data_IF_210676801587
#
_entry.id   IF_210676801587
#
_cell.length_a   1.000
_cell.length_b   1.000
_cell.length_c   1.000
_cell.angle_alpha   90.00
_cell.angle_beta   90.00
_cell.angle_gamma   90.00
#
_symmetry.space_group_name_H-M   'P 1'
#
loop_
_entity.id
_entity.type
_entity.pdbx_description
1 polymer ?
#
# COMPACT_ATOMS: atom_id res chain seq x y z
N UNK A 1 12.38 -9.17 -17.19
CA UNK A 1 12.54 -10.31 -16.01
C UNK A 1 11.80 -10.18 -15.05
N UNK A 2 11.00 -11.05 -14.19
CA UNK A 2 10.70 -11.10 -12.79
C UNK A 2 11.55 -10.91 -11.73
N UNK A 3 11.17 -10.27 -10.55
CA UNK A 3 12.12 -10.22 -9.62
C UNK A 3 12.43 -11.97 -8.89
N UNK A 4 13.23 -12.15 -8.51
CA UNK A 4 13.79 -13.56 -8.26
C UNK A 4 12.78 -13.51 -6.85
N UNK A 5 12.42 -12.57 -6.11
CA UNK A 5 11.53 -12.67 -4.95
C UNK A 5 10.21 -12.88 -5.21
N UNK A 6 9.58 -11.98 -6.56
CA UNK A 6 8.08 -12.01 -6.62
C UNK A 6 8.11 -13.95 -7.51
N UNK A 7 9.58 -14.42 -8.36
CA UNK A 7 8.92 -15.79 -8.39
C UNK A 7 9.22 -17.06 -7.90
N UNK A 8 9.67 -16.23 -6.23
CA UNK A 8 9.66 -17.75 -5.47
C UNK A 8 8.57 -17.56 -4.22
N UNK A 9 7.66 -16.11 -4.72
CA UNK A 9 6.31 -16.26 -4.05
C UNK A 9 5.24 -16.97 -5.05
N UNK A 10 5.40 -16.50 -6.34
CA UNK A 10 4.34 -17.46 -7.21
C UNK A 10 4.71 -18.62 -7.29
N UNK A 11 5.67 -19.16 -6.71
CA UNK A 11 6.10 -20.73 -6.64
C UNK A 11 5.53 -20.96 -5.23
N UNK A 12 5.50 -20.37 -4.17
CA UNK A 12 4.96 -20.77 -3.02
C UNK A 12 3.36 -20.65 -3.09
N UNK A 13 2.53 -19.83 -3.54
CA UNK A 13 1.13 -19.73 -4.20
C UNK A 13 0.95 -21.06 -5.19
N UNK A 14 1.43 -21.40 -5.99
CA UNK A 14 1.20 -22.59 -6.56
C UNK A 14 1.23 -23.89 -5.99
N UNK A 15 2.08 -23.85 -4.94
CA UNK A 15 2.55 -24.51 -4.31
C UNK A 15 1.09 -24.92 -2.88
N UNK A 16 1.37 -24.14 -2.44
CA UNK A 16 -0.25 -23.87 -0.97
C UNK A 16 -1.76 -24.99 -1.37
N UNK A 17 -1.65 -24.59 -2.92
CA UNK A 17 -3.08 -25.38 -2.95
C UNK A 17 -2.89 -26.88 -2.67
N UNK A 18 -1.92 -27.65 -2.87
CA UNK A 18 -1.79 -29.02 -2.90
C UNK A 18 -1.40 -29.36 -1.83
N UNK A 19 -1.19 -28.43 -0.39
CA UNK A 19 -0.93 -28.37 0.84
C UNK A 19 -2.30 -28.63 1.47
N UNK A 20 -3.44 -27.90 0.92
CA UNK A 20 -5.11 -28.01 1.53
C UNK A 20 -5.86 -28.51 0.76
N UNK A 21 -5.18 -29.24 0.03
CA UNK A 21 -6.15 -30.00 -1.00
C UNK A 21 -7.30 -29.28 -1.57
N UNK A 22 -6.69 -28.46 -2.42
CA UNK A 22 -7.36 -27.49 -3.42
C UNK A 22 -7.07 -28.48 -4.77
N UNK A 23 -7.66 -28.35 -5.66
CA UNK A 23 -7.83 -28.79 -7.10
C UNK A 23 -7.04 -27.57 -7.80
N UNK A 24 -7.45 -26.33 -7.35
CA UNK A 24 -6.43 -25.09 -7.96
C UNK A 24 -6.18 -24.09 -7.46
N UNK A 25 -4.76 -23.70 -7.80
CA UNK A 25 -4.51 -22.01 -7.36
C UNK A 25 -5.64 -21.34 -7.57
N UNK A 26 -6.31 -20.41 -6.35
CA UNK A 26 -6.78 -19.34 -6.25
C UNK A 26 -6.22 -18.51 -5.84
N UNK A 27 -6.96 -17.31 -5.85
CA UNK A 27 -6.40 -15.76 -5.49
C UNK A 27 -5.63 -15.68 -3.99
N UNK A 28 -6.56 -16.69 -3.33
CA UNK A 28 -6.45 -17.06 -1.46
C UNK A 28 -5.18 -17.32 -1.43
N UNK A 29 -4.73 -18.31 -2.12
CA UNK A 29 -3.18 -18.76 -2.03
C UNK A 29 -2.31 -17.60 -2.17
N UNK A 30 -2.27 -16.83 -3.61
CA UNK A 30 -1.14 -15.83 -3.93
C UNK A 30 -1.61 -15.25 -2.84
N UNK A 31 -2.41 -15.05 -2.41
CA UNK A 31 -2.62 -13.70 -1.17
C UNK A 31 -1.67 -13.97 -0.48
N UNK A 32 -2.08 -15.35 0.52
CA UNK A 32 -1.36 -16.11 1.82
C UNK A 32 0.33 -15.96 1.28
N UNK A 33 0.68 -16.42 0.25
CA UNK A 33 2.05 -16.20 -0.06
C UNK A 33 2.87 -15.17 -0.08
N UNK A 34 2.28 -13.92 -0.19
CA UNK A 34 2.37 -12.30 -0.83
C UNK A 34 2.54 -12.56 0.93
N UNK A 35 1.62 -12.56 1.60
CA UNK A 35 1.45 -11.96 3.11
C UNK A 35 2.42 -12.42 3.87
N UNK A 36 3.43 -13.73 3.53
CA UNK A 36 4.13 -14.30 4.22
C UNK A 36 5.86 -13.69 3.51
N UNK A 37 6.17 -12.81 2.45
CA UNK A 37 7.10 -12.93 2.08
C UNK A 37 7.55 -11.03 2.78
N UNK A 38 8.95 -11.39 3.48
CA UNK A 38 9.56 -10.26 4.29
C UNK A 38 9.47 -9.28 3.60
N UNK A 39 9.54 -8.64 2.39
CA UNK A 39 9.72 -7.61 1.74
C UNK A 39 8.31 -6.78 1.46
N UNK A 40 6.92 -7.79 2.14
CA UNK A 40 5.77 -7.14 2.29
C UNK A 40 5.32 -7.01 3.72
N UNK A 41 6.64 -6.16 4.41
CA UNK A 41 6.06 -6.08 5.57
C UNK A 41 5.37 -4.77 6.35
N UNK A 42 5.05 -3.88 5.13
CA UNK A 42 4.47 -2.59 5.44
C UNK A 42 3.17 -3.12 5.00
N UNK A 43 2.73 -4.45 4.43
CA UNK A 43 1.39 -4.88 3.98
C UNK A 43 0.58 -5.85 5.31
N UNK A 44 0.60 -5.45 6.33
CA UNK A 44 -0.08 -6.13 7.95
C UNK A 44 -1.23 -6.91 7.16
N UNK A 45 -1.47 -7.70 7.79
CA UNK A 45 -2.87 -8.58 7.99
C UNK A 45 -4.27 -7.75 8.86
N UNK A 46 -3.09 -7.25 9.36
CA UNK A 46 -4.32 -5.81 10.00
C UNK A 46 -4.70 -4.88 9.06
N UNK A 47 -3.73 -4.38 8.21
CA UNK A 47 -3.99 -3.31 7.31
C UNK A 47 -5.12 -3.65 6.20
N UNK A 48 -5.35 -5.55 5.89
CA UNK A 48 -6.02 -5.53 4.91
C UNK A 48 -7.72 -5.89 5.41
N UNK A 49 -7.40 -6.20 6.65
CA UNK A 49 -8.99 -6.32 7.47
C UNK A 49 -9.35 -5.12 7.87
N UNK A 50 -8.80 -3.92 8.35
CA UNK A 50 -8.98 -3.01 8.37
C UNK A 50 -10.21 -1.99 7.18
N UNK A 51 -9.90 -2.68 6.33
CA UNK A 51 -10.32 -2.18 4.96
C UNK A 51 -11.84 -3.02 5.01
N UNK A 52 -12.10 -3.74 5.41
CA UNK A 52 -13.70 -4.69 5.96
C UNK A 52 -13.93 -4.59 6.97
N UNK A 53 -14.61 -3.42 7.46
CA UNK A 53 -15.69 -3.44 8.70
C UNK A 53 -16.93 -4.02 8.82
N UNK A 54 -16.92 -5.43 7.92
CA UNK A 54 -18.12 -6.00 7.40
C UNK A 54 -17.66 -7.55 6.84
N UNK A 55 -17.70 -8.88 8.25
CA UNK A 55 -18.18 -9.68 8.35
C UNK A 55 -17.23 -10.46 7.26
N UNK A 56 -16.29 -10.86 7.50
CA UNK A 56 -15.57 -11.94 7.13
C UNK A 56 -14.74 -12.65 7.92
N UNK A 57 -15.04 -13.46 8.68
CA UNK A 57 -14.06 -14.76 9.46
C UNK A 57 -12.97 -15.51 8.54
N UNK A 58 -12.09 -14.47 8.37
CA UNK A 58 -10.72 -15.22 7.52
C UNK A 58 -9.71 -15.72 8.93
N UNK A 59 -10.26 -15.80 9.95
CA UNK A 59 -9.69 -15.72 11.00
C UNK A 59 -10.33 -17.65 10.91
N UNK A 60 -11.35 -17.89 11.03
CA UNK A 60 -11.61 -19.28 11.06
C UNK A 60 -11.45 -19.75 9.97
N UNK A 61 -11.10 -19.46 8.67
CA UNK A 61 -10.77 -20.09 7.43
C UNK A 61 -9.31 -20.63 7.46
N UNK A 62 -8.18 -19.83 8.23
CA UNK A 62 -6.95 -19.98 8.51
C UNK A 62 -6.71 -20.57 9.75
N UNK A 63 -7.68 -20.99 10.80
CA UNK A 63 -7.33 -21.73 11.84
C UNK A 63 -7.56 -23.31 11.76
N UNK A 64 -7.60 -23.59 10.02
CA UNK A 64 -7.25 -25.26 9.67
C UNK A 64 -6.38 -25.32 9.31
N UNK A 65 -5.34 -24.02 9.37
CA UNK A 65 -4.26 -24.20 8.79
C UNK A 65 -3.05 -25.39 9.75
N UNK A 66 -2.59 -26.38 9.31
CA UNK A 66 -1.35 -26.77 10.51
C UNK A 66 -0.58 -26.28 10.09
N UNK A 67 0.18 -25.69 10.85
CA UNK A 67 1.42 -24.59 11.16
C UNK A 67 2.51 -25.86 10.70
N UNK A 68 2.23 -26.40 9.75
CA UNK A 68 3.36 -27.27 9.08
C UNK A 68 4.78 -26.54 8.52
N UNK A 69 6.00 -25.97 9.64
CA UNK A 69 7.06 -25.38 8.88
C UNK A 69 7.37 -26.33 7.80
N UNK A 70 6.80 -26.54 6.89
CA UNK A 70 7.40 -26.86 5.21
C UNK A 70 8.25 -25.91 5.20
N UNK A 71 9.56 -26.87 5.42
CA UNK A 71 11.41 -25.76 4.79
C UNK A 71 11.10 -26.13 3.37
N UNK A 72 11.32 -24.89 2.89
CA UNK A 72 11.37 -24.90 1.37
C UNK A 72 12.38 -24.75 0.58
N UNK A 73 13.32 -25.95 1.48
CA UNK A 73 14.78 -25.69 1.08
C UNK A 73 15.54 -26.97 0.29
N UNK A 74 14.81 -27.66 -0.24
CA UNK A 74 15.07 -28.56 -1.35
C UNK A 74 14.78 -28.80 -2.40
N UNK A 75 15.26 -27.78 -3.34
CA UNK A 75 15.19 -27.95 -4.47
C UNK A 75 16.86 -27.45 -4.71
N UNK A 76 17.82 -28.16 -4.90
CA UNK A 76 19.12 -27.77 -5.22
C UNK A 76 20.14 -26.92 -5.78
N UNK A 77 20.66 -26.23 -4.91
CA UNK A 77 22.12 -25.14 -5.65
C UNK A 77 22.59 -25.50 -4.46
N UNK A 78 23.49 -26.09 -4.28
CA UNK A 78 24.64 -26.97 -3.76
C UNK A 78 24.86 -25.72 -2.36
N UNK A 79 25.20 -25.86 -0.90
CA UNK A 79 26.39 -25.44 -0.01
C UNK A 79 25.71 -24.83 1.89
N UNK A 80 25.96 -25.41 2.20
CA UNK A 80 26.53 -24.74 3.87
C UNK A 80 25.02 -24.90 4.83
N UNK A 81 25.07 -25.97 5.50
CA UNK A 81 25.16 -25.59 6.91
C UNK A 81 24.04 -25.10 7.81
N UNK A 82 23.17 -26.05 8.59
CA UNK A 82 22.55 -25.80 9.72
C UNK A 82 23.42 -24.77 10.65
N UNK A 83 22.12 -23.96 11.26
CA UNK A 83 22.68 -23.62 12.59
C UNK A 83 20.63 -23.24 12.85
N UNK A 84 20.08 -24.23 13.55
CA UNK A 84 19.51 -23.65 14.38
C UNK A 84 19.29 -22.50 15.45
N UNK A 85 18.09 -21.65 15.43
CA UNK A 85 17.84 -21.24 16.38
C UNK A 85 16.15 -20.86 16.75
N UNK A 86 15.69 -21.58 17.66
CA UNK A 86 14.52 -20.88 18.15
C UNK A 86 14.97 -20.34 19.53
N UNK A 87 14.54 -19.15 19.99
CA UNK A 87 14.48 -18.97 21.23
C UNK A 87 14.11 -17.47 21.29
N UNK A 88 12.60 -17.35 22.10
CA UNK A 88 12.05 -16.68 23.42
C UNK A 88 12.02 -14.74 22.47
N UNK A 89 10.82 -14.46 22.67
CA UNK A 89 10.45 -13.55 24.12
C UNK A 89 8.82 -12.95 23.39
N UNK A 90 8.40 -13.83 24.78
CA UNK A 90 7.37 -12.96 25.34
C UNK A 90 7.27 -12.23 26.51
N UNK A 91 7.22 -10.39 26.49
CA UNK A 91 6.60 -10.07 27.46
C UNK A 91 5.94 -8.50 26.84
N UNK A 92 4.71 -8.72 27.02
CA UNK A 92 4.40 -6.96 27.62
C UNK A 92 4.62 -7.11 29.37
N UNK A 93 4.67 -5.76 29.44
CA UNK A 93 3.92 -4.93 30.19
C UNK A 93 3.50 -3.46 30.06
N UNK A 94 2.19 -2.92 30.83
CA UNK A 94 1.64 -1.92 30.97
C UNK A 94 2.35 -0.69 31.06
N UNK A 95 1.61 0.36 30.65
CA UNK A 95 1.03 1.82 31.01
C UNK A 95 2.64 2.90 31.37
N UNK A 96 2.40 3.84 30.38
CA UNK A 96 2.36 5.28 31.37
C UNK A 96 2.77 6.77 30.23
N UNK A 97 2.08 6.85 29.60
CA UNK A 97 2.32 8.56 29.03
C UNK A 97 3.15 9.22 28.03
N UNK A 98 3.61 10.19 28.10
CA UNK A 98 3.63 10.98 26.66
C UNK A 98 4.98 10.86 25.74
N UNK A 99 4.56 10.52 24.87
CA UNK A 99 5.80 10.59 23.83
C UNK A 99 5.29 10.97 22.62
N UNK A 100 5.78 12.54 22.06
CA UNK A 100 6.04 13.18 21.57
C UNK A 100 7.07 12.37 20.02
N UNK A 101 6.56 12.56 18.88
CA UNK A 101 7.10 12.11 17.83
C UNK A 101 7.97 10.76 17.56
N UNK A 102 6.56 9.69 17.32
CA UNK A 102 6.59 8.60 16.17
C UNK A 102 7.03 9.00 14.64
N UNK A 103 8.09 9.40 14.41
CA UNK A 103 8.47 9.44 12.99
C UNK A 103 7.78 8.71 12.51
N UNK A 104 6.67 9.14 11.46
CA UNK A 104 5.78 7.91 10.96
C UNK A 104 7.12 7.51 9.35
N UNK A 105 7.30 6.07 9.25
CA UNK A 105 8.33 5.67 8.39
C UNK A 105 8.03 6.41 6.91
N UNK A 106 8.80 6.97 6.71
CA UNK A 106 9.01 7.84 5.43
C UNK A 106 8.10 7.50 4.54
N UNK A 107 6.90 7.85 4.10
CA UNK A 107 6.03 7.28 2.75
C UNK A 107 6.51 7.41 1.82
N UNK A 108 6.68 6.09 0.59
CA UNK A 108 7.60 6.60 -0.53
C UNK A 108 6.86 7.44 -1.45
N UNK A 109 5.89 8.24 -1.05
CA UNK A 109 5.49 9.04 -1.84
C UNK A 109 5.65 10.47 -0.96
N UNK A 110 5.95 10.70 0.18
CA UNK A 110 7.09 11.71 0.79
C UNK A 110 8.31 11.75 0.23
N UNK A 111 9.09 11.20 -0.22
CA UNK A 111 10.50 10.46 -1.09
C UNK A 111 10.34 10.95 -2.51
N UNK A 112 9.26 11.43 -3.36
CA UNK A 112 8.99 11.74 -4.46
C UNK A 112 8.01 12.39 -4.74
N UNK A 113 7.21 12.80 -4.05
CA UNK A 113 5.48 13.35 -4.12
C UNK A 113 5.70 14.71 -3.64
N UNK A 114 5.31 15.38 -3.60
CA UNK A 114 4.98 17.41 -3.00
C UNK A 114 3.52 16.81 -2.98
N UNK A 115 2.95 16.97 -1.63
CA UNK A 115 1.56 17.61 -1.00
C UNK A 115 0.80 18.76 -1.52
N UNK A 116 0.34 18.89 -2.96
CA UNK A 116 -0.09 20.59 -2.90
C UNK A 116 -1.30 21.04 -1.72
N UNK A 117 -1.97 20.16 -1.04
CA UNK A 117 -2.89 20.47 -0.06
C UNK A 117 -2.02 20.92 0.74
N UNK A 118 -0.86 20.26 1.63
CA UNK A 118 0.20 20.94 2.39
C UNK A 118 0.34 22.01 2.46
N UNK A 119 1.07 22.57 1.16
CA UNK A 119 1.36 23.47 1.20
C UNK A 119 0.68 24.76 0.82
N UNK A 120 -1.05 24.63 0.55
CA UNK A 120 -2.17 25.58 -0.10
C UNK A 120 -2.32 25.52 1.61
N UNK A 121 -2.53 25.00 2.58
CA UNK A 121 -2.48 25.13 3.98
C UNK A 121 -1.26 25.97 4.68
N UNK A 122 -0.36 26.22 4.39
CA UNK A 122 0.92 27.28 4.41
C UNK A 122 0.67 27.82 3.82
N UNK A 123 0.03 28.53 2.88
CA UNK A 123 0.11 30.14 2.45
C UNK A 123 1.20 29.95 0.84
N UNK A 124 1.56 28.88 0.94
CA UNK A 124 3.35 28.46 0.21
C UNK A 124 2.49 28.10 -1.91
N UNK A 125 1.73 29.06 -1.63
CA UNK A 125 0.93 28.74 -3.29
C UNK A 125 0.84 30.04 -4.49
N UNK A 126 0.66 29.77 -5.10
CA UNK A 126 1.24 31.30 -5.90
C UNK A 126 -0.43 31.48 -6.12
N UNK A 127 -0.91 32.41 -6.06
CA UNK A 127 -2.30 33.08 -6.53
C UNK A 127 -2.63 33.18 -7.82
N UNK A 128 -3.65 32.45 -7.89
CA UNK A 128 -3.79 32.30 -9.57
C UNK A 128 -5.33 32.92 -9.57
N UNK A 129 -5.06 33.61 -10.50
CA UNK A 129 -5.79 34.92 -11.50
C UNK A 129 -6.52 33.90 -12.76
N UNK A 130 -7.41 34.67 -12.81
CA UNK A 130 -8.71 34.79 -14.75
C UNK A 130 -8.65 33.08 -14.36
N UNK A 131 -8.42 32.06 -14.03
CA UNK A 131 -8.58 30.58 -14.35
C UNK A 131 -9.35 30.20 -13.57
N UNK A 132 -10.95 30.50 -13.47
CA UNK A 132 -11.85 29.97 -13.08
C UNK A 132 -12.05 28.50 -13.49
N UNK A 133 -12.24 29.00 -14.86
CA UNK A 133 -13.45 28.26 -15.90
C UNK A 133 -12.61 26.53 -15.94
N UNK A 134 -10.91 26.84 -16.10
CA UNK A 134 -10.61 25.47 -16.23
C UNK A 134 -10.03 25.08 -14.99
N UNK A 135 -10.10 25.81 -13.62
CA UNK A 135 -10.43 24.81 -12.24
C UNK A 135 -12.00 24.14 -12.36
N UNK A 136 -13.08 25.21 -12.91
CA UNK A 136 -14.11 24.24 -12.32
C UNK A 136 -14.21 23.24 -13.32
N UNK A 137 -13.91 22.94 -14.68
CA UNK A 137 -13.54 21.85 -15.77
C UNK A 137 -13.17 21.10 -15.15
N UNK A 138 -11.84 21.06 -14.75
CA UNK A 138 -10.91 19.91 -13.97
C UNK A 138 -11.75 19.65 -12.82
N UNK A 139 -12.82 20.43 -11.75
CA UNK A 139 -13.30 19.35 -10.64
C UNK A 139 -14.32 18.28 -11.52
N UNK A 140 -14.75 18.86 -12.67
CA UNK A 140 -16.18 18.19 -12.96
C UNK A 140 -15.63 17.31 -14.05
N UNK A 141 -14.65 16.79 -14.44
CA UNK A 141 -13.89 15.83 -14.97
C UNK A 141 -13.20 14.77 -13.90
N UNK A 142 -12.58 15.45 -12.84
CA UNK A 142 -12.67 14.54 -11.15
C UNK A 142 -13.70 13.86 -10.64
N UNK A 143 -15.13 14.46 -10.74
CA UNK A 143 -16.34 14.18 -10.46
C UNK A 143 -17.05 13.18 -10.97
N UNK A 144 -16.38 12.59 -12.28
CA UNK A 144 -17.44 11.60 -13.45
C UNK A 144 -17.02 10.57 -12.95
N UNK A 145 -17.97 9.66 -13.23
CA UNK A 145 -18.11 7.58 -13.30
C UNK A 145 -17.25 7.08 -14.37
N UNK A 146 -16.72 8.16 -15.29
CA UNK A 146 -15.97 7.35 -16.53
C UNK A 146 -14.75 8.41 -16.85
N UNK A 147 -13.67 8.21 -17.09
CA UNK A 147 -12.60 9.14 -17.36
C UNK A 147 -12.57 10.30 -16.49
N UNK A 148 -12.61 9.86 -15.47
CA UNK A 148 -11.91 10.91 -14.20
C UNK A 148 -10.66 11.38 -14.27
N UNK A 149 -9.96 10.81 -15.01
CA UNK A 149 -8.31 11.82 -15.11
C UNK A 149 -8.24 12.59 -15.82
N UNK A 150 -8.49 13.85 -15.08
CA UNK A 150 -7.98 15.57 -15.94
C UNK A 150 -6.93 15.29 -16.63
N UNK A 151 -6.76 15.84 -17.72
CA UNK A 151 -5.30 15.82 -18.28
C UNK A 151 -5.44 17.49 -18.67
N UNK A 152 -4.02 18.10 -18.59
CA UNK A 152 -4.07 20.09 -18.74
C UNK A 152 -3.61 20.11 -20.18
N UNK A 153 -3.45 19.96 -21.14
CA UNK A 153 -2.94 20.33 -22.61
C UNK A 153 -2.85 21.77 -22.71
N UNK A 154 -1.25 22.10 -23.31
CA UNK A 154 -1.19 23.01 -23.77
C UNK A 154 0.52 23.76 -23.88
N UNK A 155 0.61 24.83 -24.14
CA UNK A 155 2.23 25.05 -24.93
C UNK A 155 2.86 25.13 -23.26
N UNK A 156 4.16 25.06 -23.57
CA UNK A 156 4.91 25.14 -21.95
C UNK A 156 4.89 26.88 -21.46
N UNK A 157 5.16 26.67 -20.17
CA UNK A 157 4.95 27.69 -19.78
C UNK A 157 3.81 28.90 -19.13
N UNK A 158 2.25 28.30 -19.70
CA UNK A 158 0.96 28.68 -19.82
C UNK A 158 0.56 28.38 -18.26
N UNK A 159 1.54 27.88 -17.48
CA UNK A 159 0.69 27.88 -15.94
C UNK A 159 -0.04 26.64 -15.73
N UNK A 160 0.19 25.69 -16.39
CA UNK A 160 -0.76 24.14 -16.32
C UNK A 160 -0.51 23.73 -14.60
N UNK A 161 0.19 24.29 -14.00
CA UNK A 161 1.16 23.57 -12.51
C UNK A 161 0.03 24.98 -12.02
N UNK A 162 0.03 25.71 -12.27
CA UNK A 162 -0.34 26.97 -11.74
C UNK A 162 -1.96 26.72 -11.34
N UNK A 163 -3.05 25.63 -12.26
CA UNK A 163 -4.16 25.11 -11.97
C UNK A 163 -4.82 23.67 -10.98
N UNK A 164 -3.49 23.19 -10.81
CA UNK A 164 -3.10 22.14 -9.86
C UNK A 164 -3.13 22.88 -8.19
N UNK A 165 -2.19 23.64 -8.62
CA UNK A 165 -2.08 24.42 -7.68
C UNK A 165 -3.40 25.60 -6.71
N UNK A 166 -4.18 25.92 -7.46
CA UNK A 166 -5.27 26.18 -7.43
C UNK A 166 -6.32 25.44 -7.39
N UNK A 167 -6.68 24.70 -7.86
CA UNK A 167 -7.24 23.28 -7.26
C UNK A 167 -6.92 22.65 -5.71
N UNK A 168 -5.70 22.72 -5.57
CA UNK A 168 -5.81 22.31 -4.07
C UNK A 168 -5.87 23.69 -3.12
N UNK A 169 -5.77 24.83 -3.21
CA UNK A 169 -6.27 25.82 -2.56
C UNK A 169 -7.66 25.87 -2.35
N UNK A 170 -8.28 25.49 -3.55
CA UNK A 170 -10.30 25.37 -3.51
C UNK A 170 -10.26 24.12 -2.63
N UNK A 171 -9.57 22.82 -2.79
CA UNK A 171 -10.02 21.79 -1.70
C UNK A 171 -9.53 22.26 -0.32
N UNK A 172 -8.56 23.32 0.31
CA UNK A 172 -8.85 23.27 1.53
C UNK A 172 -9.18 24.05 1.79
N UNK A 173 -10.11 24.84 1.13
CA UNK A 173 -10.95 26.50 1.26
C UNK A 173 -12.54 25.19 1.64
N UNK A 174 -12.27 24.21 1.04
CA UNK A 174 -14.12 23.77 0.88
C UNK A 174 -14.97 24.38 0.00
N UNK A 175 -14.09 24.68 -1.05
CA UNK A 175 -14.92 25.49 -2.42
C UNK A 175 -15.13 24.84 -3.26
N UNK A 176 -15.32 23.48 -3.92
CA UNK A 176 -15.55 22.17 -4.32
C UNK A 176 -16.69 21.34 -4.48
#
# INVERSE_FOLDING_TARGET
MLSNTLELTLRKALYLPSTYKHEYATCEHLLLALMEDKDQAHLKRSDILNYSEGNNNFDSVVQDVPKKQISYKNIKSDGLSDRKLNSQINSEPSLSEPSAAIGKPETELEKYCINLNNKANEDDIDCLIGRHEEIQRTVEILCRHKKNNALLVGESGVGKTAIAEGLAVRIVKGDV
#
